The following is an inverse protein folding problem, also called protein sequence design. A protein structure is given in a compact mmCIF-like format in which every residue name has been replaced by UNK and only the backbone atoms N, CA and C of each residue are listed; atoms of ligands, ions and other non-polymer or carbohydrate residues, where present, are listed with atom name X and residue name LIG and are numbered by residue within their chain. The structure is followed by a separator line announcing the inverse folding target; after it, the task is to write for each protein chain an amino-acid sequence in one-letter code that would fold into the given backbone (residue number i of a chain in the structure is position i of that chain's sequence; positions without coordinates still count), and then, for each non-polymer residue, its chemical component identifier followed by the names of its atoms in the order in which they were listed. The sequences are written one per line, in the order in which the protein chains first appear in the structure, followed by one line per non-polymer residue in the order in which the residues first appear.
data_IF_286471256566
#
_entry.id   IF_286471256566
#
_cell.length_a   1.000
_cell.length_b   1.000
_cell.length_c   1.000
_cell.angle_alpha   90.00
_cell.angle_beta   90.00
_cell.angle_gamma   90.00
#
_symmetry.space_group_name_H-M   'P 1'
#
loop_
_entity.id
_entity.type
_entity.pdbx_description
1 polymer ?
#
# COMPACT_ATOMS: atom_id res chain seq x y z
N UNK A 1 -13.95 -11.45 9.23
CA UNK A 1 -13.89 -11.53 8.26
C UNK A 1 -14.02 -12.60 7.84
N UNK A 2 -14.33 -12.89 6.80
CA UNK A 2 -14.70 -14.26 5.72
C UNK A 2 -13.52 -14.50 4.80
N UNK A 3 -13.30 -15.16 3.96
CA UNK A 3 -12.62 -15.54 3.32
C UNK A 3 -12.05 -14.79 1.85
N UNK A 4 -13.52 -14.51 1.96
CA UNK A 4 -13.50 -13.81 0.57
C UNK A 4 -12.82 -11.89 0.60
N UNK A 5 -13.19 -11.71 1.97
CA UNK A 5 -12.95 -10.76 2.41
C UNK A 5 -11.64 -10.08 2.57
N UNK A 6 -11.01 -11.46 3.32
CA UNK A 6 -9.06 -11.69 3.33
C UNK A 6 -8.85 -11.44 2.18
N UNK A 7 -9.35 -12.46 1.08
CA UNK A 7 -8.14 -12.88 0.02
C UNK A 7 -8.43 -11.09 -0.73
N UNK A 8 -9.51 -10.31 -0.87
CA UNK A 8 -9.31 -9.46 -1.21
C UNK A 8 -8.54 -8.45 -0.73
N UNK A 9 -8.39 -7.53 0.51
CA UNK A 9 -7.88 -6.79 1.21
C UNK A 9 -6.22 -7.70 1.03
N UNK A 10 -5.95 -8.95 0.91
CA UNK A 10 -4.45 -9.38 0.90
C UNK A 10 -3.91 -8.70 -0.39
N UNK A 11 -4.92 -9.07 -1.39
CA UNK A 11 -4.72 -8.38 -2.83
C UNK A 11 -4.36 -7.14 -2.97
N UNK A 12 -5.17 -6.03 -2.06
CA UNK A 12 -4.80 -4.98 -2.33
C UNK A 12 -3.53 -4.16 -1.51
N UNK A 13 -3.21 -5.22 -0.54
CA UNK A 13 -1.76 -4.91 0.16
C UNK A 13 -0.75 -4.92 -1.03
N UNK A 14 -0.88 -6.14 -1.39
CA UNK A 14 -0.02 -6.81 -2.30
C UNK A 14 -0.07 -5.92 -3.43
N UNK A 15 -1.04 -5.02 -4.08
CA UNK A 15 -0.71 -4.16 -5.24
C UNK A 15 -0.33 -2.20 -4.46
N UNK A 16 -0.41 -2.90 -3.08
CA UNK A 16 -0.05 -1.18 -2.64
C UNK A 16 1.57 -1.44 -2.19
N UNK A 17 1.62 -2.74 -1.83
CA UNK A 17 3.25 -3.00 -1.71
C UNK A 17 3.75 -2.61 -2.92
N UNK A 18 3.49 -3.45 -3.88
CA UNK A 18 4.40 -3.38 -5.08
C UNK A 18 4.68 -1.90 -5.54
N UNK A 19 3.33 -1.18 -5.92
CA UNK A 19 3.56 -0.03 -6.30
C UNK A 19 4.27 1.08 -5.36
N UNK A 20 4.67 1.00 -3.97
CA UNK A 20 5.30 1.96 -3.05
C UNK A 20 7.02 1.15 -3.14
N UNK A 21 7.27 -0.08 -4.20
CA UNK A 21 8.80 -0.91 -4.42
C UNK A 21 8.94 0.06 -5.78
N UNK A 22 8.02 -0.35 -6.34
CA UNK A 22 7.97 0.84 -7.38
C UNK A 22 8.55 1.81 -7.65
N UNK A 23 7.95 2.84 -6.71
CA UNK A 23 8.06 4.52 -6.78
C UNK A 23 9.63 4.87 -6.45
N UNK A 24 10.11 3.24 -5.32
CA UNK A 24 11.75 4.11 -4.99
C UNK A 24 12.42 3.65 -6.26
N UNK A 25 12.16 3.28 -7.22
CA UNK A 25 12.92 3.24 -8.32
C UNK A 25 12.55 3.77 -9.72
N UNK A 26 11.94 4.51 -10.20
CA UNK A 26 11.41 5.06 -10.74
C UNK A 26 10.07 6.73 -10.53
N UNK A 27 10.29 7.33 -11.25
CA UNK A 27 8.91 8.30 -11.07
C UNK A 27 7.05 7.88 -11.16
N UNK A 28 6.26 8.41 -10.49
CA UNK A 28 5.37 7.85 -10.96
C UNK A 28 4.51 8.03 -12.12
N UNK A 29 5.39 9.09 -13.13
CA UNK A 29 4.86 9.39 -14.23
C UNK A 29 5.14 8.26 -15.25
N UNK A 30 6.20 7.19 -15.03
CA UNK A 30 6.61 6.11 -15.73
C UNK A 30 6.01 4.62 -15.21
N UNK A 31 5.16 4.58 -13.66
CA UNK A 31 5.03 3.92 -13.04
C UNK A 31 3.30 3.07 -13.82
N UNK A 32 3.20 1.90 -14.59
CA UNK A 32 2.09 1.19 -15.65
C UNK A 32 1.63 0.03 -14.90
N UNK A 33 0.35 -0.19 -15.26
CA UNK A 33 -0.36 -1.06 -14.38
C UNK A 33 0.11 -2.56 -14.55
N UNK A 34 0.69 -2.60 -15.85
CA UNK A 34 1.41 -3.93 -15.98
C UNK A 34 2.60 -4.24 -15.32
N UNK A 35 3.13 -3.31 -14.92
CA UNK A 35 4.14 -3.67 -13.49
C UNK A 35 3.86 -3.17 -12.83
N UNK A 36 3.10 -2.77 -12.36
CA UNK A 36 2.07 -3.05 -10.74
C UNK A 36 1.95 -4.61 -10.58
N UNK A 37 0.77 -5.09 -11.54
CA UNK A 37 0.55 -6.47 -11.83
C UNK A 37 1.67 -7.53 -11.56
N UNK A 38 2.49 -7.34 -12.51
CA UNK A 38 3.59 -8.48 -12.53
C UNK A 38 4.35 -8.38 -11.20
N UNK A 39 4.56 -6.91 -10.72
CA UNK A 39 5.14 -7.03 -9.07
C UNK A 39 4.25 -7.90 -8.67
N UNK A 40 3.35 -8.02 -7.75
CA UNK A 40 2.04 -7.75 -7.41
C UNK A 40 1.94 -9.43 -7.66
N UNK A 41 1.92 -9.79 -8.28
CA UNK A 41 1.84 -11.37 -9.02
C UNK A 41 0.26 -11.16 -9.10
N UNK A 42 -0.28 -10.57 -9.79
CA UNK A 42 -1.88 -10.19 -9.97
C UNK A 42 -1.98 -10.26 -11.59
N UNK A 43 -3.61 -9.98 -12.35
CA UNK A 43 -3.00 -10.30 -13.50
C UNK A 43 -4.31 -8.64 -13.71
N UNK A 44 -4.75 -8.03 -14.90
CA UNK A 44 -4.84 -6.88 -15.15
C UNK A 44 -6.29 -6.97 -14.25
N UNK A 45 -7.24 -7.78 -14.79
CA UNK A 45 -8.46 -7.86 -13.85
C UNK A 45 -8.83 -7.51 -12.70
N UNK A 46 -7.52 -8.37 -12.29
CA UNK A 46 -8.16 -8.16 -10.43
C UNK A 46 -7.07 -7.12 -10.16
N UNK A 47 -6.56 -6.24 -10.89
CA UNK A 47 -6.19 -4.58 -10.64
C UNK A 47 -7.57 -3.77 -10.88
N UNK A 48 -8.30 -4.10 -12.06
CA UNK A 48 -9.88 -2.92 -12.02
C UNK A 48 -10.68 -3.60 -11.04
N UNK A 49 -10.49 -5.05 -10.36
CA UNK A 49 -11.65 -4.38 -9.50
C UNK A 49 -11.59 -3.82 -7.59
N UNK A 50 -10.31 -3.57 -7.91
CA UNK A 50 -9.72 -2.68 -6.73
C UNK A 50 -9.57 -1.02 -7.17
N UNK A 51 -9.36 -1.25 -8.65
CA UNK A 51 -8.62 0.75 -9.10
C UNK A 51 -9.33 0.63 -9.88
N UNK A 52 -9.36 2.16 -10.58
CA UNK A 52 -9.94 2.59 -12.12
C UNK A 52 -8.64 3.02 -12.58
N UNK A 53 -7.54 3.92 -11.48
CA UNK A 53 -6.74 3.77 -12.00
C UNK A 53 -5.29 4.13 -11.32
N UNK A 54 -4.40 3.92 -12.09
CA UNK A 54 -3.24 4.07 -10.48
C UNK A 54 -3.02 5.30 -9.65
N UNK A 55 -3.98 5.95 -10.31
CA UNK A 55 -4.20 7.51 -9.49
C UNK A 55 -4.91 6.96 -8.05
N UNK A 56 -5.94 6.05 -8.03
CA UNK A 56 -6.39 5.38 -6.94
C UNK A 56 -5.82 4.64 -6.25
N UNK A 57 -4.68 3.91 -6.81
CA UNK A 57 -4.17 3.24 -6.12
C UNK A 57 -2.88 4.09 -5.22
N UNK A 58 -2.19 5.57 -6.06
CA UNK A 58 -1.86 6.36 -5.14
C UNK A 58 -2.39 7.19 -3.97
N UNK A 59 -4.17 7.47 -4.54
CA UNK A 59 -4.58 7.82 -2.97
C UNK A 59 -4.54 7.11 -1.86
N UNK A 60 -4.83 6.09 -2.43
CA UNK A 60 -4.87 4.75 -1.04
C UNK A 60 -3.51 4.43 -0.33
N UNK A 61 -2.40 4.68 -0.99
CA UNK A 61 -0.90 4.28 -0.66
C UNK A 61 -0.72 5.55 0.36
N UNK A 62 -1.26 7.09 -0.33
CA UNK A 62 -1.21 8.26 0.53
C UNK A 62 -1.79 7.91 1.48
N UNK A 63 -3.53 7.33 1.75
CA UNK A 63 -4.21 7.76 3.11
C UNK A 63 -3.50 6.64 4.16
N UNK A 64 -2.39 5.58 3.58
CA UNK A 64 -1.85 4.88 4.45
C UNK A 64 -1.16 5.06 5.00
N UNK A 65 -0.01 5.93 4.01
CA UNK A 65 0.85 6.62 4.95
C UNK A 65 0.13 7.93 5.95
N UNK A 66 -0.39 8.83 5.57
CA UNK A 66 -0.75 9.85 6.16
C UNK A 66 -1.68 9.45 7.91
N UNK A 67 -2.22 8.53 7.74
CA UNK A 67 -3.39 7.44 8.72
C UNK A 67 -1.85 6.99 9.76
N UNK A 68 -0.58 6.24 9.05
CA UNK A 68 0.49 5.97 9.91
C UNK A 68 0.89 6.86 10.95
N UNK A 69 0.96 8.52 10.23
CA UNK A 69 1.75 9.51 10.61
C UNK A 69 0.92 10.14 12.11
N UNK A 70 -0.33 10.55 11.49
CA UNK A 70 -1.31 10.56 12.71
C UNK A 70 -1.54 9.52 13.67
N UNK A 71 -1.29 8.31 13.76
CA UNK A 71 -1.39 7.22 14.73
C UNK A 71 -0.07 7.50 15.59
N UNK A 72 1.08 8.07 14.91
CA UNK A 72 2.11 8.19 15.56
C UNK A 72 2.85 9.97 15.58
N UNK A 73 1.59 10.53 15.98
CA UNK A 73 2.34 12.24 15.29
C UNK A 73 2.71 12.12 17.17
N UNK A 74 2.60 11.76 18.26
CA UNK A 74 3.31 12.01 19.46
C UNK A 74 4.65 11.25 19.74
N UNK A 75 4.93 10.56 18.74
CA UNK A 75 6.48 10.10 18.43
C UNK A 75 7.16 11.80 18.18
N UNK A 76 8.80 11.33 18.14
CA UNK A 76 9.40 12.66 18.05
C UNK A 76 9.55 12.03 16.40
N UNK A 77 9.41 13.15 15.73
CA UNK A 77 9.57 12.89 13.99
C UNK A 77 10.61 12.18 13.49
N UNK A 78 11.70 12.18 14.37
CA UNK A 78 13.12 11.41 14.01
C UNK A 78 12.52 9.74 14.38
N UNK A 79 11.95 9.39 15.04
CA UNK A 79 11.81 8.08 15.60
C UNK A 79 10.60 8.06 14.35
N UNK A 80 9.84 8.54 14.16
CA UNK A 80 8.92 8.16 13.39
C UNK A 80 9.95 7.80 11.83
N UNK A 81 10.07 8.93 11.21
CA UNK A 81 11.13 8.61 10.02
C UNK A 81 11.62 7.06 10.00
N UNK A 82 12.82 7.44 11.28
CA UNK A 82 13.86 6.31 11.55
C UNK A 82 12.71 4.78 11.10
N UNK A 83 11.49 4.83 11.75
CA UNK A 83 10.82 3.15 11.83
C UNK A 83 10.61 3.14 10.18
N UNK A 84 9.37 4.18 9.94
CA UNK A 84 9.69 4.20 8.30
C UNK A 84 10.59 3.65 7.19
N UNK A 85 11.84 4.34 7.28
CA UNK A 85 13.25 3.72 6.53
C UNK A 85 13.10 2.33 6.86
N UNK A 86 13.23 1.70 8.41
CA UNK A 86 14.15 0.24 8.19
C UNK A 86 12.92 -0.31 8.46
N UNK A 87 11.39 -0.27 8.22
CA UNK A 87 10.82 -1.18 8.37
C UNK A 87 10.43 -1.74 7.38
N UNK A 88 10.44 -2.90 6.86
CA UNK A 88 9.96 -3.31 5.83
C UNK A 88 8.40 -3.25 5.57
N UNK A 89 8.04 -2.93 4.45
CA UNK A 89 6.93 -2.58 3.66
C UNK A 89 5.58 -3.44 4.59
N UNK A 90 6.02 -4.99 4.53
CA UNK A 90 4.97 -5.86 5.21
C UNK A 90 4.71 -5.32 6.65
N UNK A 91 5.73 -5.20 7.44
CA UNK A 91 5.51 -4.99 8.65
C UNK A 91 4.78 -3.58 8.94
N UNK A 92 5.36 -2.44 7.87
CA UNK A 92 4.43 -1.07 7.78
C UNK A 92 2.66 -1.51 8.10
N UNK A 93 2.38 -2.38 6.64
CA UNK A 93 1.32 -2.92 7.11
C UNK A 93 0.00 -3.29 8.39
N UNK A 94 1.65 -4.33 8.66
CA UNK A 94 1.32 -4.98 10.27
C UNK A 94 0.47 -3.86 10.55
N UNK A 95 1.49 -2.86 11.42
CA UNK A 95 1.41 -1.51 12.14
C UNK A 95 -0.19 -0.96 12.09
N UNK A 96 -1.00 -0.68 10.90
CA UNK A 96 -1.84 -0.11 10.98
C UNK A 96 -3.32 -1.21 10.02
N UNK A 97 -3.94 -1.83 11.79
CA UNK A 97 -4.65 -2.68 11.40
C UNK A 97 -6.05 -2.07 11.11
N UNK A 98 -6.14 -0.77 11.39
CA UNK A 98 -7.41 -0.04 10.54
C UNK A 98 -7.01 -0.09 9.01
N UNK A 99 -6.55 -0.10 8.74
CA UNK A 99 -6.23 -0.01 6.81
C UNK A 99 -6.79 -1.51 6.81
N UNK A 100 -6.54 -2.49 7.45
CA UNK A 100 -6.48 -3.88 7.27
C UNK A 100 -7.90 -3.96 7.79
N UNK A 101 -8.83 -3.09 8.05
CA UNK A 101 -10.22 -3.76 8.57
C UNK A 101 -11.03 -3.26 7.51
N UNK A 102 -12.38 -3.75 7.35
CA UNK A 102 -13.13 -3.01 6.41
C UNK A 102 -14.02 -2.36 7.02
N UNK A 103 -14.20 -1.71 8.24
CA UNK A 103 -15.11 -0.80 8.61
C UNK A 103 -15.71 -1.90 9.52
#
# INVERSE_FOLDING_TARGET
MNKSESKYFNTAIRMDKAFLELLEQKDFAFITVKEICKKAEVNRSTFYLHYETIDDLLSESMDLIIKEFVTHMNEEPSEFIQKIKTCPLEELYLIIPSYLTPY
#
